data_IF_006372246546
#
_entry.id   IF_006372246546
#
_cell.length_a   1.000
_cell.length_b   1.000
_cell.length_c   1.000
_cell.angle_alpha   90.00
_cell.angle_beta   90.00
_cell.angle_gamma   90.00
#
_symmetry.space_group_name_H-M   'P 1'
#
loop_
_entity.id
_entity.type
_entity.pdbx_description
1 polymer ?
#
# COMPACT_ATOMS: atom_id res chain seq x y z
N UNK A 1 -11.81 7.49 -13.12
CA UNK A 1 -10.96 6.17 -12.33
C UNK A 1 -12.04 5.74 -11.36
N UNK A 2 -13.57 5.50 -12.22
CA UNK A 2 -14.72 5.40 -11.48
C UNK A 2 -14.95 6.74 -10.43
N UNK A 3 -15.49 6.87 -9.26
CA UNK A 3 -15.35 7.51 -7.99
C UNK A 3 -14.20 7.98 -7.08
N UNK A 4 -13.04 7.58 -7.54
CA UNK A 4 -11.42 7.53 -7.01
C UNK A 4 -10.84 8.83 -7.41
N UNK A 5 -10.42 9.49 -6.99
CA UNK A 5 -9.89 10.77 -7.23
C UNK A 5 -8.33 10.84 -7.58
N UNK A 6 -8.33 11.73 -8.63
CA UNK A 6 -6.73 12.05 -9.44
C UNK A 6 -6.84 10.76 -11.15
N UNK A 7 -5.60 10.62 -11.42
CA UNK A 7 -5.52 9.69 -12.29
C UNK A 7 -3.69 9.14 -12.20
N UNK A 8 -3.90 8.97 -13.94
CA UNK A 8 -2.22 8.76 -13.83
C UNK A 8 -1.24 9.86 -13.96
N UNK A 9 -0.02 9.59 -13.00
CA UNK A 9 0.92 10.70 -12.87
C UNK A 9 0.60 11.14 -11.09
N UNK A 10 -0.45 11.08 -10.39
CA UNK A 10 -1.00 11.12 -9.10
C UNK A 10 -0.93 11.32 -8.30
N UNK A 11 -0.52 11.01 -6.60
CA UNK A 11 -0.14 10.12 -5.59
C UNK A 11 -1.88 9.62 -5.32
N UNK A 12 -2.61 10.26 -5.68
CA UNK A 12 -4.46 9.57 -5.72
C UNK A 12 -4.97 8.17 -5.88
N UNK A 13 -5.48 7.49 -5.12
CA UNK A 13 -6.23 6.05 -5.59
C UNK A 13 -6.60 6.46 -7.04
N UNK A 14 -7.25 6.81 -8.07
CA UNK A 14 -7.48 6.98 -9.46
C UNK A 14 -6.18 6.55 -10.06
N UNK A 15 -4.79 7.10 -9.39
CA UNK A 15 -3.77 6.61 -10.35
C UNK A 15 -2.99 5.59 -9.82
N UNK A 16 -3.07 4.99 -8.64
CA UNK A 16 -2.52 4.02 -7.56
C UNK A 16 -3.04 2.32 -7.37
N UNK A 17 -4.59 2.66 -7.80
CA UNK A 17 -5.81 1.63 -7.10
C UNK A 17 -6.14 0.71 -8.88
N UNK A 18 -5.66 -0.47 -9.07
CA UNK A 18 -5.77 -0.71 -10.19
C UNK A 18 -6.44 -2.05 -10.24
N UNK A 19 -7.36 -2.41 -10.91
CA UNK A 19 -8.30 -3.45 -11.33
C UNK A 19 -7.22 -4.53 -11.12
N UNK A 20 -7.32 -5.66 -10.25
CA UNK A 20 -6.31 -6.62 -10.14
C UNK A 20 -7.23 -8.42 -10.07
N UNK A 21 -7.42 -8.93 -10.71
CA UNK A 21 -7.68 -10.33 -11.09
C UNK A 21 -6.92 -11.54 -11.11
N UNK A 22 -7.19 -12.61 -10.25
CA UNK A 22 -6.34 -13.58 -10.03
C UNK A 22 -7.32 -14.79 -10.90
N UNK A 23 -7.34 -15.71 -11.67
CA UNK A 23 -7.96 -17.18 -12.24
C UNK A 23 -6.66 -17.86 -12.21
N UNK A 24 -7.12 -18.43 -11.28
CA UNK A 24 -6.22 -20.53 -10.79
C UNK A 24 -7.46 -21.19 -10.42
N UNK A 25 -7.61 -22.11 -11.60
CA UNK A 25 -8.86 -23.47 -11.96
C UNK A 25 -8.02 -24.21 -10.37
N UNK A 26 -9.02 -24.49 -9.29
CA UNK A 26 -9.34 -25.43 -8.60
C UNK A 26 -8.05 -25.34 -7.15
N UNK A 27 -7.87 -24.04 -7.40
CA UNK A 27 -6.77 -22.75 -6.00
C UNK A 27 -7.75 -22.06 -5.34
N UNK A 28 -9.18 -21.57 -5.69
CA UNK A 28 -9.85 -20.77 -5.12
C UNK A 28 -11.00 -21.18 -5.45
N UNK A 29 -12.05 -20.67 -5.08
CA UNK A 29 -13.75 -20.52 -5.44
C UNK A 29 -13.61 -19.50 -6.16
N UNK A 30 -14.11 -19.59 -7.11
CA UNK A 30 -14.55 -18.76 -8.19
C UNK A 30 -15.50 -17.61 -7.66
N UNK A 31 -15.33 -16.41 -8.51
CA UNK A 31 -15.95 -15.21 -8.13
C UNK A 31 -16.51 -14.66 -6.84
N UNK A 32 -15.44 -14.85 -5.96
CA UNK A 32 -14.89 -14.25 -4.65
C UNK A 32 -14.33 -13.19 -5.44
N UNK A 33 -14.35 -12.19 -4.21
CA UNK A 33 -13.16 -11.02 -3.46
C UNK A 33 -12.67 -10.85 -2.35
N UNK A 34 -11.64 -10.24 -2.34
CA UNK A 34 -10.93 -10.17 -0.91
C UNK A 34 -10.84 -8.40 -0.94
N UNK A 35 -10.72 -8.09 0.37
CA UNK A 35 -10.54 -6.71 0.46
C UNK A 35 -9.14 -6.51 1.43
N UNK A 36 -8.11 -7.75 1.21
CA UNK A 36 -6.63 -7.38 1.26
C UNK A 36 -6.16 -6.58 0.57
N UNK A 37 -5.08 -6.04 1.44
CA UNK A 37 -3.91 -5.08 0.83
C UNK A 37 -3.14 -5.85 0.37
N UNK A 38 -3.35 -5.59 -1.46
CA UNK A 38 -2.08 -6.43 -2.24
C UNK A 38 -1.49 -5.08 -3.52
N UNK A 39 0.16 -5.55 -3.59
CA UNK A 39 0.53 -4.35 -4.12
C UNK A 39 1.30 -5.26 -5.70
N UNK A 40 1.57 -5.14 -6.77
CA UNK A 40 2.37 -5.59 -8.04
C UNK A 40 3.07 -6.07 -7.36
N UNK A 41 4.05 -5.35 -6.74
CA UNK A 41 5.29 -5.83 -5.92
C UNK A 41 5.09 -6.86 -5.26
N UNK A 42 3.98 -7.88 -5.15
CA UNK A 42 3.72 -9.14 -4.28
C UNK A 42 3.54 -10.15 -5.58
N UNK A 43 3.65 -10.07 -6.34
CA UNK A 43 3.58 -10.96 -7.19
C UNK A 43 4.79 -11.67 -7.62
N UNK A 44 6.13 -11.51 -7.22
CA UNK A 44 7.39 -12.19 -6.92
C UNK A 44 7.02 -13.09 -6.06
N UNK A 45 6.87 -12.70 -4.77
CA UNK A 45 6.91 -13.52 -3.47
C UNK A 45 5.37 -14.63 -3.92
N UNK A 46 4.56 -14.33 -3.88
CA UNK A 46 3.31 -15.25 -4.10
C UNK A 46 3.56 -15.69 -5.43
N UNK A 47 4.33 -16.53 -6.42
CA UNK A 47 4.51 -16.81 -7.59
C UNK A 47 6.19 -17.62 -6.83
N UNK A 48 6.88 -17.17 -5.93
CA UNK A 48 7.80 -18.11 -5.52
C UNK A 48 7.01 -19.36 -4.62
N UNK A 49 6.16 -18.40 -3.69
CA UNK A 49 5.44 -19.40 -2.36
C UNK A 49 4.87 -20.66 -3.11
N UNK A 50 4.21 -20.06 -4.48
CA UNK A 50 3.06 -20.90 -5.27
C UNK A 50 3.96 -21.95 -5.72
N UNK A 51 5.21 -21.99 -6.15
CA UNK A 51 6.13 -22.79 -7.60
C UNK A 51 6.85 -24.02 -6.10
N UNK A 52 7.91 -23.05 -4.93
CA UNK A 52 8.30 -23.74 -4.50
C UNK A 52 7.73 -24.04 -3.22
N UNK A 53 6.48 -23.48 -2.19
CA UNK A 53 5.87 -23.84 -1.40
C UNK A 53 6.44 -22.72 -0.06
N UNK A 54 7.87 -22.15 -0.70
CA UNK A 54 9.07 -21.02 0.33
C UNK A 54 8.58 -19.44 -0.07
N UNK A 55 8.55 -18.35 0.66
CA UNK A 55 8.78 -17.29 0.33
C UNK A 55 10.67 -17.05 0.54
N UNK A 56 11.36 -16.45 -0.61
CA UNK A 56 12.66 -16.14 -0.37
C UNK A 56 12.79 -14.94 0.59
N UNK A 57 13.95 -15.24 1.48
CA UNK A 57 14.45 -14.38 2.54
C UNK A 57 14.61 -12.87 2.07
N UNK A 58 14.74 -11.60 2.98
CA UNK A 58 14.25 -10.42 2.44
C UNK A 58 15.69 -10.12 1.69
N UNK A 59 16.50 -10.73 2.66
CA UNK A 59 18.07 -10.29 1.94
C UNK A 59 18.34 -11.42 1.12
N UNK A 60 17.63 -12.28 0.46
CA UNK A 60 18.22 -12.88 -0.40
C UNK A 60 17.41 -12.37 -1.76
N UNK A 61 16.10 -11.82 -1.89
CA UNK A 61 15.27 -11.50 -2.95
C UNK A 61 14.04 -11.12 -2.67
N UNK A 62 13.58 -10.19 -3.52
CA UNK A 62 12.70 -8.85 -3.49
C UNK A 62 12.27 -8.52 -2.24
N UNK A 63 12.92 -7.76 -1.70
CA UNK A 63 12.68 -7.47 -0.17
C UNK A 63 11.38 -6.85 0.50
N UNK A 64 11.01 -6.03 -0.79
CA UNK A 64 9.76 -5.66 -0.19
C UNK A 64 8.42 -6.49 -0.85
N UNK A 65 8.19 -7.80 -1.28
CA UNK A 65 7.23 -8.68 -1.76
C UNK A 65 6.52 -9.01 -1.28
N UNK A 66 5.22 -9.31 -0.19
CA UNK A 66 4.84 -10.00 0.51
C UNK A 66 3.89 -11.08 -0.45
N UNK A 67 3.83 -12.31 -0.15
CA UNK A 67 3.27 -13.49 -0.63
C UNK A 67 1.79 -13.43 0.02
N UNK A 68 0.61 -13.23 -1.19
CA UNK A 68 -0.96 -12.73 -1.36
C UNK A 68 -1.43 -14.12 -1.58
N UNK A 69 -0.76 -15.36 -1.75
CA UNK A 69 -1.24 -16.73 -1.81
C UNK A 69 -2.30 -17.14 -0.55
N UNK A 70 -2.00 -16.74 0.60
CA UNK A 70 -2.88 -17.19 1.57
C UNK A 70 -4.26 -16.67 1.33
N UNK A 71 -4.42 -15.12 0.37
CA UNK A 71 -5.66 -14.76 0.58
C UNK A 71 -6.54 -15.17 -0.94
N UNK A 72 -5.47 -16.17 -1.58
CA UNK A 72 -6.43 -16.51 -2.78
C UNK A 72 -7.11 -18.06 -1.80
N UNK A 73 -6.89 -18.62 -0.75
CA UNK A 73 -7.59 -19.61 -0.43
C UNK A 73 -8.47 -19.30 0.61
N UNK A 74 -8.36 -18.22 1.00
CA UNK A 74 -9.24 -17.25 2.26
C UNK A 74 -9.26 -15.40 2.46
N UNK A 75 -10.02 -15.68 1.58
CA UNK A 75 -10.31 -14.19 0.71
C UNK A 75 -11.28 -13.46 2.15
N UNK A 76 -11.30 -14.09 2.81
CA UNK A 76 -11.95 -13.25 3.62
C UNK A 76 -10.36 -12.79 4.91
N UNK A 77 -9.64 -13.25 4.61
CA UNK A 77 -8.42 -12.71 5.61
C UNK A 77 -7.89 -11.45 5.58
N UNK A 78 -7.64 -11.03 6.59
CA UNK A 78 -6.09 -9.94 6.64
C UNK A 78 -5.42 -10.18 5.86
N UNK A 79 -4.79 -9.52 5.11
CA UNK A 79 -3.93 -9.74 4.33
C UNK A 79 -2.35 -9.75 5.16
N UNK A 80 -1.40 -10.71 4.69
CA UNK A 80 -0.18 -10.55 5.00
C UNK A 80 1.09 -9.63 4.50
N UNK A 81 0.62 -8.76 3.94
CA UNK A 81 1.21 -6.94 3.87
C UNK A 81 0.57 -6.11 4.92
N UNK A 82 1.47 -5.79 6.05
CA UNK A 82 0.80 -4.58 6.49
C UNK A 82 0.95 -3.00 6.03
N UNK A 83 1.72 -3.04 5.37
CA UNK A 83 1.27 -1.37 4.64
C UNK A 83 2.13 -1.93 3.07
N UNK A 84 1.97 -0.32 2.51
CA UNK A 84 2.62 -0.22 0.92
C UNK A 84 3.04 1.11 0.99
N UNK A 85 4.20 1.51 0.28
CA UNK A 85 4.61 2.87 -0.18
C UNK A 85 3.96 2.84 -1.36
N UNK A 86 3.51 4.17 -1.85
CA UNK A 86 2.88 4.69 -3.17
C UNK A 86 4.19 5.80 -3.50
N UNK A 87 3.69 6.14 -4.74
CA UNK A 87 4.87 7.15 -5.21
C UNK A 87 3.88 7.36 -6.89
N UNK A 88 4.34 9.08 -6.61
CA UNK A 88 3.32 9.56 -8.11
C UNK A 88 4.71 10.26 -8.67
N UNK A 89 4.38 10.74 -10.04
CA UNK A 89 5.72 10.83 -10.94
C UNK A 89 6.60 11.99 -10.42
N UNK A 90 5.81 13.02 -9.79
CA UNK A 90 6.84 13.53 -8.99
C UNK A 90 7.93 13.57 -8.18
N UNK A 91 7.46 11.97 -7.32
CA UNK A 91 8.07 11.82 -6.65
C UNK A 91 7.74 11.77 -5.30
N UNK A 92 6.58 12.40 -5.44
CA UNK A 92 6.11 12.46 -3.75
C UNK A 92 5.65 11.29 -2.89
N UNK A 93 5.50 10.77 -1.79
CA UNK A 93 5.02 9.98 -1.17
C UNK A 93 3.96 9.27 -0.71
N UNK A 94 3.03 8.27 -0.61
CA UNK A 94 2.90 8.16 0.21
C UNK A 94 2.81 6.87 1.59
N UNK A 95 1.77 6.66 2.37
CA UNK A 95 2.16 5.29 2.48
C UNK A 95 0.31 4.58 3.17
N UNK A 96 0.46 3.71 2.61
CA UNK A 96 -1.03 3.08 3.46
C UNK A 96 -0.78 1.61 4.29
N UNK A 97 -1.44 1.73 5.60
CA UNK A 97 -1.64 1.02 6.52
C UNK A 97 -3.04 1.17 7.31
N UNK A 98 -3.41 -0.54 7.09
CA UNK A 98 -5.20 -0.37 7.56
C UNK A 98 -5.42 0.53 6.82
N UNK A 99 -6.41 1.00 7.39
CA UNK A 99 -7.90 1.95 6.33
C UNK A 99 -6.99 3.41 6.33
N UNK A 100 -6.15 3.89 6.68
CA UNK A 100 -5.05 4.95 6.40
C UNK A 100 -4.68 5.33 5.27
N UNK A 101 -4.34 6.41 4.69
CA UNK A 101 -3.58 6.65 3.55
C UNK A 101 -2.73 8.00 4.41
N UNK A 102 -1.07 8.31 4.73
CA UNK A 102 -0.80 9.35 4.74
C UNK A 102 -0.08 9.79 3.35
N UNK A 103 -0.09 11.00 3.13
CA UNK A 103 0.77 11.56 1.66
C UNK A 103 1.59 12.32 2.52
N UNK A 104 2.52 12.12 2.30
CA UNK A 104 3.99 13.33 2.84
C UNK A 104 4.13 14.64 1.92
N UNK A 105 4.79 15.66 2.62
CA UNK A 105 5.16 17.18 1.98
C UNK A 105 6.21 16.60 1.19
N UNK A 106 7.39 16.11 1.30
CA UNK A 106 8.67 15.63 0.89
C UNK A 106 8.80 15.14 -0.37
N UNK A 107 9.46 16.17 -1.14
CA UNK A 107 10.19 15.37 -2.45
C UNK A 107 11.44 14.92 -2.99
N UNK A 108 11.86 14.68 -4.10
CA UNK A 108 13.68 13.44 -4.19
C UNK A 108 14.13 14.94 -4.32
N UNK A 109 14.05 16.15 -4.92
CA UNK A 109 14.48 17.04 -4.97
C UNK A 109 14.47 17.87 -3.55
N UNK A 110 14.64 17.95 -2.54
CA UNK A 110 14.36 18.50 -1.72
C UNK A 110 13.62 19.34 -1.22
N UNK A 111 12.88 19.73 -1.70
CA UNK A 111 11.83 20.54 -1.63
C UNK A 111 10.40 19.67 -1.11
N UNK A 112 9.40 21.08 -0.07
CA UNK A 112 8.15 20.01 -0.25
C UNK A 112 7.07 21.14 -0.55
N UNK A 113 5.98 19.76 -0.63
CA UNK A 113 4.59 20.58 -1.24
C UNK A 113 4.21 21.68 -0.30
N UNK A 114 3.87 22.83 -0.33
CA UNK A 114 3.23 23.92 0.49
C UNK A 114 1.54 23.95 0.73
N UNK A 115 1.74 24.24 1.71
CA UNK A 115 -0.51 24.86 1.74
C UNK A 115 -1.39 23.62 2.25
N UNK A 116 -2.35 23.42 2.47
CA UNK A 116 -3.19 22.56 2.74
C UNK A 116 -3.09 21.45 2.24
N UNK A 117 -2.57 20.63 0.86
CA UNK A 117 -2.08 19.32 0.53
C UNK A 117 -0.42 19.74 0.77
N UNK A 118 -0.15 20.07 1.89
CA UNK A 118 1.86 19.79 2.03
C UNK A 118 1.48 18.37 2.30
N UNK A 119 0.52 17.85 3.64
CA UNK A 119 0.63 16.46 4.55
C UNK A 119 -1.02 16.67 4.77
N UNK A 120 -0.99 15.32 4.24
CA UNK A 120 -2.68 14.63 4.14
C UNK A 120 -2.55 13.69 4.77
N UNK A 121 -3.66 13.06 5.51
CA UNK A 121 -4.06 11.97 6.07
C UNK A 121 -5.94 11.93 5.51
N UNK A 122 -5.70 10.39 5.21
CA UNK A 122 -7.19 9.87 4.41
C UNK A 122 -7.62 8.85 5.22
N UNK A 123 -8.87 8.19 5.78
CA UNK A 123 -9.26 6.87 5.83
C UNK A 123 -10.23 6.82 5.08
N UNK A 124 -9.34 5.68 3.86
CA UNK A 124 -9.81 5.42 2.49
C UNK A 124 -11.36 4.26 2.84
N UNK A 125 -11.49 3.58 4.32
CA UNK A 125 -12.97 3.04 4.71
C UNK A 125 -14.24 3.85 4.38
N UNK A 126 -13.79 5.02 5.27
CA UNK A 126 -14.75 5.71 5.59
C UNK A 126 -15.04 7.02 3.90
N UNK A 127 -13.72 7.01 3.55
CA UNK A 127 -13.29 8.08 2.34
C UNK A 127 -12.89 7.89 1.10
N UNK A 128 -13.24 6.28 1.06
CA UNK A 128 -12.10 6.02 -0.35
C UNK A 128 -11.85 6.73 -2.01
N UNK A 129 -13.03 8.36 -1.90
CA UNK A 129 -12.42 9.12 -2.72
C UNK A 129 -11.21 10.13 -2.04
N UNK A 130 -11.12 10.35 -1.30
CA UNK A 130 -10.11 10.80 -0.44
C UNK A 130 -10.09 12.78 -0.75
N UNK A 131 -11.61 12.73 0.14
CA UNK A 131 -12.18 14.32 -0.14
C UNK A 131 -11.95 15.40 0.55
N UNK A 132 -11.57 14.21 2.38
CA UNK A 132 -11.50 15.23 3.02
C UNK A 132 -10.48 14.55 4.01
N UNK A 133 -9.50 15.86 4.00
CA UNK A 133 -8.00 16.07 4.40
C UNK A 133 -8.26 15.88 6.44
N UNK A 134 -8.10 14.59 7.01
CA UNK A 134 -8.30 14.49 8.41
C UNK A 134 -7.16 14.66 9.74
N UNK A 135 -6.15 14.90 8.96
CA UNK A 135 -5.01 15.08 9.72
C UNK A 135 -5.09 15.78 11.09
N UNK A 136 -5.86 16.85 11.02
CA UNK A 136 -5.89 17.77 12.06
C UNK A 136 -6.77 17.07 13.24
N UNK A 137 -7.73 16.21 12.68
CA UNK A 137 -8.62 15.36 13.61
C UNK A 137 -8.11 13.75 14.46
N UNK A 138 -6.69 13.48 13.48
CA UNK A 138 -6.43 12.40 13.65
C UNK A 138 -4.39 12.49 13.52
N UNK A 139 -4.35 13.38 14.88
CA UNK A 139 -2.75 13.83 14.77
C UNK A 139 -2.14 12.41 15.25
N UNK A 140 -2.24 11.85 15.98
CA UNK A 140 -1.67 10.38 16.24
C UNK A 140 -1.17 9.73 15.29
N UNK A 141 -2.40 9.39 14.67
CA UNK A 141 -2.47 8.86 12.92
C UNK A 141 -1.30 8.93 12.06
N UNK A 142 -1.77 10.22 11.96
CA UNK A 142 -0.55 11.34 11.14
C UNK A 142 0.87 10.72 11.40
N UNK A 143 1.08 11.09 12.44
CA UNK A 143 2.49 10.52 13.45
C UNK A 143 2.62 9.13 13.24
N UNK A 144 2.53 8.28 13.10
CA UNK A 144 2.26 6.98 12.87
C UNK A 144 2.56 6.83 11.58
N UNK A 145 1.63 7.52 10.43
CA UNK A 145 2.19 7.18 9.04
C UNK A 145 3.33 7.80 8.67
N UNK A 146 3.74 8.98 9.08
CA UNK A 146 4.92 9.67 9.25
C UNK A 146 6.59 8.43 9.46
N UNK A 147 6.19 7.78 10.63
CA UNK A 147 7.18 7.46 11.45
C UNK A 147 6.97 6.29 10.71
N UNK A 148 6.18 5.22 10.51
CA UNK A 148 6.21 4.47 9.48
C UNK A 148 6.82 4.35 7.98
N UNK A 149 6.79 5.78 7.18
CA UNK A 149 7.29 6.40 6.16
C UNK A 149 9.12 6.46 6.19
N UNK A 150 9.27 7.02 7.25
CA UNK A 150 10.48 7.38 7.29
C UNK A 150 11.36 5.92 7.82
N UNK A 151 10.83 5.08 8.61
CA UNK A 151 11.63 3.70 9.09
C UNK A 151 11.33 3.01 7.85
N UNK A 152 10.43 2.49 6.74
CA UNK A 152 10.76 1.81 5.13
C UNK A 152 12.24 3.22 4.76
N UNK A 153 12.30 4.24 4.80
CA UNK A 153 13.27 4.81 4.04
C UNK A 153 14.55 4.71 4.66
N UNK A 154 14.63 4.49 5.85
CA UNK A 154 15.95 4.38 6.46
C UNK A 154 16.53 2.80 6.70
N UNK A 155 15.88 1.71 6.25
CA UNK A 155 15.76 0.31 5.53
C UNK A 155 16.13 -0.31 4.11
N UNK A 156 16.88 -1.34 3.73
CA UNK A 156 17.15 -1.82 2.80
C UNK A 156 15.55 -2.97 2.40
N UNK A 157 14.51 -3.04 3.17
CA UNK A 157 13.39 -4.05 2.84
C UNK A 157 12.16 -3.74 3.98
N UNK A 158 11.13 -3.44 3.39
CA UNK A 158 9.82 -3.11 4.10
C UNK A 158 9.10 -4.26 4.46
N UNK A 159 9.95 -5.74 4.20
CA UNK A 159 9.53 -6.76 5.07
C UNK A 159 9.90 -6.30 6.54
N UNK A 160 9.29 -6.93 7.40
CA UNK A 160 9.60 -7.18 8.86
C UNK A 160 9.83 -5.99 9.87
N UNK A 161 8.82 -4.65 8.78
CA UNK A 161 8.82 -3.38 9.44
C UNK A 161 7.04 -3.38 10.19
N UNK A 162 7.13 -3.31 11.07
CA UNK A 162 5.39 -3.57 11.86
C UNK A 162 5.33 -1.41 11.67
N UNK A 163 4.03 -1.74 11.83
CA UNK A 163 2.83 -0.37 11.48
C UNK A 163 3.22 0.03 13.43
N UNK A 164 3.75 1.06 13.43
CA UNK A 164 3.49 1.70 14.86
C UNK A 164 2.71 1.54 15.84
#
# INVERSE_FOLDING_TARGET
NGELRGDKHTIWNGGLNVPFIVRWPGHHQAGVTSPGLVSTADIFATLADAVTGKVPAANEAAPDSFSFLPLLKHPEKVSNRPHTVLRDAAGRQAVLFGDWKFVDDALPDGKSVEGPEAEILFNLKSDPGETTNVIERYPDVAAQGRQLLDSIRNQPASRGIQVP
#
